data_IF_955348126171
#
_entry.id   IF_955348126171
#
_cell.length_a   1.000
_cell.length_b   1.000
_cell.length_c   1.000
_cell.angle_alpha   90.00
_cell.angle_beta   90.00
_cell.angle_gamma   90.00
#
_symmetry.space_group_name_H-M   'P 1'
#
loop_
_entity.id
_entity.type
_entity.pdbx_description
1 polymer ?
#
# COMPACT_ATOMS: atom_id res chain seq x y z
N UNK A 1 19.22 12.77 20.28
CA UNK A 1 18.98 12.57 20.23
C UNK A 1 18.32 12.13 19.56
N UNK A 2 18.46 12.30 19.08
CA UNK A 2 17.81 12.05 18.82
C UNK A 2 17.58 12.31 18.03
N UNK A 3 17.52 11.65 18.54
CA UNK A 3 16.72 11.72 17.73
C UNK A 3 15.52 12.91 16.90
N UNK A 4 16.50 12.32 15.44
CA UNK A 4 15.57 12.65 14.19
C UNK A 4 14.65 11.38 14.00
N UNK A 5 13.26 12.05 13.77
CA UNK A 5 12.64 10.83 13.28
C UNK A 5 12.57 11.02 12.11
N UNK A 6 12.90 9.60 11.32
CA UNK A 6 13.05 9.75 9.77
C UNK A 6 11.89 9.02 9.30
N UNK A 7 11.00 10.18 8.42
CA UNK A 7 10.03 9.21 7.88
C UNK A 7 10.09 8.82 6.79
N UNK A 8 9.66 7.53 6.35
CA UNK A 8 9.75 6.73 5.46
C UNK A 8 8.49 7.67 4.11
N UNK A 9 9.03 7.69 2.91
CA UNK A 9 7.76 8.08 1.83
C UNK A 9 7.82 6.84 1.04
N UNK A 10 6.62 7.14 0.49
CA UNK A 10 6.23 5.70 -0.24
C UNK A 10 7.22 5.72 -1.73
N UNK A 11 7.43 6.81 -2.25
CA UNK A 11 8.82 6.60 -3.26
C UNK A 11 9.87 6.02 -2.58
N UNK A 12 10.49 6.07 -1.42
CA UNK A 12 11.89 5.72 -0.77
C UNK A 12 11.34 3.89 -0.46
N UNK A 13 10.17 3.96 -0.03
CA UNK A 13 9.81 2.56 0.07
C UNK A 13 9.60 1.26 -1.44
N UNK A 14 9.30 2.13 -2.46
CA UNK A 14 8.58 1.69 -3.55
C UNK A 14 10.15 1.14 -4.23
N UNK A 15 11.50 2.60 -3.57
CA UNK A 15 12.43 2.17 -4.78
C UNK A 15 13.44 1.19 -3.72
N UNK A 16 13.35 1.01 -2.43
CA UNK A 16 13.95 0.00 -1.47
C UNK A 16 13.39 -1.45 -1.96
N UNK A 17 11.83 -1.97 -2.40
CA UNK A 17 11.34 -2.80 -2.00
C UNK A 17 11.31 -3.46 -4.21
N UNK A 18 11.68 -2.64 -4.77
CA UNK A 18 11.60 -2.25 -6.18
C UNK A 18 10.04 -2.98 -6.50
N UNK A 19 9.19 -1.80 -5.68
CA UNK A 19 8.43 -2.43 -6.59
C UNK A 19 7.56 -1.62 -7.62
N UNK A 20 6.69 -2.00 -8.35
CA UNK A 20 6.38 -1.60 -9.53
C UNK A 20 5.08 -0.74 -9.46
N UNK A 21 4.87 0.44 -9.86
CA UNK A 21 4.07 1.48 -9.38
C UNK A 21 2.76 0.78 -10.69
N UNK A 22 1.46 0.89 -10.49
CA UNK A 22 0.50 0.59 -11.64
C UNK A 22 -0.91 1.89 -11.84
N UNK A 23 -0.87 2.70 -10.42
CA UNK A 23 -1.56 3.33 -10.63
C UNK A 23 -1.37 5.14 -9.41
N UNK A 24 -1.43 6.26 -9.39
CA UNK A 24 -1.71 6.90 -8.69
C UNK A 24 0.08 7.43 -8.75
N UNK A 25 0.05 8.93 -7.86
CA UNK A 25 1.39 9.88 -8.16
C UNK A 25 2.02 9.93 -6.56
N UNK A 26 0.75 9.91 -5.82
CA UNK A 26 0.97 10.16 -4.23
C UNK A 26 2.54 10.04 -4.07
N UNK A 27 2.99 11.00 -3.02
CA UNK A 27 4.56 10.35 -2.37
C UNK A 27 4.43 10.35 -0.75
N UNK A 28 3.24 10.49 -0.38
CA UNK A 28 3.24 10.76 1.11
C UNK A 28 4.06 9.98 2.03
N UNK A 29 4.08 10.16 3.56
CA UNK A 29 4.80 9.72 4.02
C UNK A 29 3.96 8.33 4.52
N UNK A 30 4.72 7.09 4.80
CA UNK A 30 3.83 5.97 5.47
C UNK A 30 4.21 5.84 6.68
N UNK A 31 3.49 4.89 7.50
CA UNK A 31 3.21 4.83 9.06
C UNK A 31 3.06 3.96 9.16
N UNK A 32 2.67 3.02 8.84
CA UNK A 32 2.85 1.24 9.15
C UNK A 32 2.26 0.68 8.06
N UNK A 33 2.16 -0.75 8.55
CA UNK A 33 1.61 -2.06 7.38
C UNK A 33 0.68 -2.77 7.99
N UNK A 34 -0.49 -2.70 6.96
CA UNK A 34 -1.41 -3.75 7.68
C UNK A 34 -1.73 -4.62 6.38
N UNK A 35 -1.72 -6.18 6.73
CA UNK A 35 -1.98 -7.25 6.07
C UNK A 35 -3.65 -7.95 6.04
N UNK A 36 -4.45 -7.68 5.07
CA UNK A 36 -5.82 -8.74 5.42
C UNK A 36 -6.21 -8.42 4.03
N UNK A 37 -7.24 -9.22 3.68
CA UNK A 37 -7.87 -9.30 2.78
C UNK A 37 -9.28 -9.55 2.88
N UNK A 38 -9.69 -9.27 3.98
CA UNK A 38 -10.90 -9.36 4.43
C UNK A 38 -11.01 -7.92 4.45
N UNK A 39 -12.55 -7.31 3.51
CA UNK A 39 -12.25 -5.86 3.76
C UNK A 39 -13.31 -5.28 4.55
N UNK A 40 -13.91 -6.08 5.67
CA UNK A 40 -14.67 -5.52 6.98
C UNK A 40 -13.87 -5.39 7.91
N UNK A 41 -12.40 -6.14 7.61
CA UNK A 41 -11.35 -6.07 8.87
C UNK A 41 -10.51 -5.24 8.85
N UNK A 42 -10.49 -4.74 7.22
CA UNK A 42 -9.39 -3.39 6.63
C UNK A 42 -10.02 -2.32 6.95
N UNK A 43 -11.15 -2.35 7.45
CA UNK A 43 -12.07 -0.78 7.64
C UNK A 43 -12.12 -1.43 8.94
N UNK A 44 -11.83 -2.12 9.82
CA UNK A 44 -11.78 -1.66 11.84
C UNK A 44 -10.17 -1.86 11.90
N UNK A 45 -9.41 -2.06 11.00
CA UNK A 45 -7.83 -2.15 11.76
C UNK A 45 -6.75 -1.40 10.96
N UNK A 46 -7.40 -1.14 9.86
CA UNK A 46 -5.91 -0.38 9.20
C UNK A 46 -6.33 1.28 9.34
N UNK A 47 -5.47 2.02 9.60
CA UNK A 47 -5.13 3.22 9.61
C UNK A 47 -5.03 3.98 8.81
N UNK A 48 -4.99 5.56 8.58
CA UNK A 48 -4.72 6.30 7.48
C UNK A 48 -3.24 6.30 7.48
N UNK A 49 -2.22 6.23 6.33
CA UNK A 49 -1.29 6.20 5.74
C UNK A 49 -0.61 5.17 6.15
N UNK A 50 -1.37 3.95 6.59
CA UNK A 50 -0.77 2.76 6.56
C UNK A 50 -0.80 2.43 5.29
N UNK A 51 0.41 1.29 4.88
CA UNK A 51 0.59 0.59 3.68
C UNK A 51 -0.04 -0.65 3.46
N UNK A 52 -0.88 -0.81 2.87
CA UNK A 52 -2.24 -2.15 2.85
C UNK A 52 -1.57 -2.86 1.84
N UNK A 53 -1.10 -4.41 2.30
CA UNK A 53 -0.85 -5.86 1.93
C UNK A 53 -1.64 -6.11 1.22
N UNK A 54 -2.45 -6.57 0.12
CA UNK A 54 -3.97 -7.48 0.02
C UNK A 54 -3.80 -7.98 -1.86
N UNK A 55 -4.02 -9.12 -1.44
CA UNK A 55 -4.74 -9.76 -2.90
C UNK A 55 -6.15 -9.27 -3.36
N UNK A 56 -6.34 -8.56 -2.85
CA UNK A 56 -7.69 -7.98 -3.63
C UNK A 56 -7.72 -6.74 -4.28
N UNK A 57 -7.94 -7.02 -5.39
CA UNK A 57 -7.78 -6.29 -7.15
C UNK A 57 -9.19 -6.03 -7.45
N UNK A 58 -10.34 -5.51 -6.22
CA UNK A 58 -11.88 -4.79 -7.30
C UNK A 58 -12.16 -3.34 -6.51
N UNK A 59 -12.65 -3.26 -7.02
CA UNK A 59 -13.59 -1.59 -7.22
C UNK A 59 -13.65 -1.61 -6.09
N UNK A 60 -13.82 -2.46 -5.37
CA UNK A 60 -14.55 -2.76 -3.62
C UNK A 60 -13.11 -1.94 -2.99
N UNK A 61 -12.11 -2.77 -3.32
CA UNK A 61 -10.29 -2.52 -2.56
C UNK A 61 -10.55 -1.00 -2.67
N UNK A 62 -10.37 -0.54 -3.91
CA UNK A 62 -10.27 0.43 -4.11
C UNK A 62 -11.50 1.90 -3.03
N UNK A 63 -12.34 2.08 -2.94
CA UNK A 63 -13.36 2.40 -2.52
C UNK A 63 -13.04 2.27 -0.61
N UNK A 64 -12.74 0.60 -0.50
CA UNK A 64 -12.07 0.71 1.26
C UNK A 64 -11.14 1.42 1.42
N UNK A 65 -9.72 1.84 0.65
CA UNK A 65 -8.69 2.28 0.41
C UNK A 65 -8.48 3.35 0.41
N UNK A 66 -9.29 3.90 -0.01
CA UNK A 66 -9.96 5.40 -0.18
C UNK A 66 -10.63 6.02 1.33
N UNK A 67 -11.75 5.51 1.67
CA UNK A 67 -12.07 5.43 2.94
C UNK A 67 -11.55 5.49 3.86
N UNK A 68 -10.31 5.03 4.25
CA UNK A 68 -9.44 4.45 5.53
C UNK A 68 -8.56 5.79 5.47
N UNK A 69 -7.99 6.02 4.06
CA UNK A 69 -7.26 7.07 3.22
C UNK A 69 -5.48 6.33 3.98
N UNK A 70 -5.35 4.86 3.01
CA UNK A 70 -4.32 4.35 3.18
C UNK A 70 -3.50 5.51 2.74
N UNK A 71 -1.69 5.06 2.54
CA UNK A 71 -0.93 5.64 1.87
C UNK A 71 -0.90 5.14 0.89
N UNK A 72 -1.07 3.60 0.53
CA UNK A 72 -0.80 2.77 -0.89
C UNK A 72 -1.56 1.76 -0.64
N UNK A 73 -1.43 0.83 -1.62
CA UNK A 73 -1.76 -0.72 -1.06
C UNK A 73 -0.60 -1.62 -2.45
N UNK A 74 -0.43 -2.21 -1.77
CA UNK A 74 0.60 -3.72 -2.75
C UNK A 74 0.11 -4.42 -3.03
N UNK A 75 -0.04 -5.08 -4.27
CA UNK A 75 -0.53 -6.54 -4.38
C UNK A 75 0.36 -7.11 -4.59
N UNK A 76 0.88 -8.30 -3.70
CA UNK A 76 2.23 -8.91 -3.40
C UNK A 76 1.83 -10.56 -4.84
N UNK A 77 2.87 -11.30 -4.75
CA UNK A 77 3.31 -12.20 -5.99
C UNK A 77 2.88 -12.08 -6.60
N UNK A 78 3.43 -10.84 -7.32
CA UNK A 78 3.20 -10.65 -8.96
C UNK A 78 1.46 -10.44 -9.39
N UNK A 79 0.43 -10.24 -8.31
CA UNK A 79 -0.36 -10.08 -9.00
C UNK A 79 -0.89 -8.26 -9.18
N UNK A 80 -1.98 -8.34 -10.63
CA UNK A 80 -1.87 -7.01 -10.69
C UNK A 80 -3.74 -6.93 -10.82
N UNK A 81 -4.04 -5.81 -10.96
CA UNK A 81 -5.67 -5.35 -11.05
C UNK A 81 -5.94 -4.91 -12.57
N UNK A 82 -7.40 -5.45 -12.74
CA UNK A 82 -7.98 -4.95 -13.70
C UNK A 82 -8.06 -3.55 -14.34
N UNK A 83 -8.14 -3.21 -15.69
CA UNK A 83 -7.63 -2.24 -16.41
C UNK A 83 -8.53 -0.77 -15.74
N UNK A 84 -10.19 -0.91 -15.17
CA UNK A 84 -11.31 -0.47 -14.74
C UNK A 84 -10.86 -0.26 -13.46
N UNK A 85 -10.30 -1.01 -12.86
CA UNK A 85 -9.31 -0.56 -11.21
C UNK A 85 -8.77 0.12 -10.84
N UNK A 86 -7.44 0.11 -11.72
CA UNK A 86 -6.21 0.99 -12.44
C UNK A 86 -7.00 2.72 -12.78
N UNK A 87 -7.57 2.42 -13.44
CA UNK A 87 -8.58 3.85 -13.83
C UNK A 87 -9.45 4.56 -12.59
N UNK A 88 -9.92 3.67 -11.69
CA UNK A 88 -10.78 4.44 -10.71
C UNK A 88 -9.52 4.91 -9.95
N UNK A 89 -8.51 4.19 -9.36
CA UNK A 89 -7.36 4.07 -8.63
C UNK A 89 -6.85 5.72 -8.78
N UNK A 90 -6.94 5.76 -9.83
CA UNK A 90 -5.92 6.79 -10.83
C UNK A 90 -6.61 8.03 -10.39
N UNK A 91 -8.06 8.03 -10.96
CA UNK A 91 -9.50 8.71 -11.09
C UNK A 91 -9.53 9.27 -9.15
N UNK A 92 -9.01 8.35 -8.03
CA UNK A 92 -9.51 8.83 -6.68
C UNK A 92 -8.06 9.28 -6.31
N UNK A 93 -6.74 8.83 -6.62
CA UNK A 93 -5.69 9.37 -6.51
C UNK A 93 -4.79 8.10 -5.24
N UNK A 94 -5.15 7.09 -5.43
CA UNK A 94 -4.98 5.78 -5.11
C UNK A 94 -3.49 5.30 -5.80
N UNK A 95 -2.64 5.48 -5.12
CA UNK A 95 -1.16 4.69 -5.04
C UNK A 95 -1.55 3.23 -5.14
N UNK A 96 -1.22 2.53 -6.40
CA UNK A 96 -1.28 1.20 -6.31
C UNK A 96 0.15 0.30 -6.99
N UNK A 97 0.78 -0.59 -5.95
CA UNK A 97 1.92 -1.06 -6.63
C UNK A 97 1.87 -2.91 -6.94
N UNK A 98 2.41 -3.42 -7.48
CA UNK A 98 2.69 -4.68 -7.28
C UNK A 98 4.16 -5.24 -7.05
N UNK A 99 3.90 -6.64 -6.78
CA UNK A 99 5.42 -7.10 -6.23
C UNK A 99 5.76 -8.58 -6.71
N UNK A 100 6.61 -9.26 -6.92
CA UNK A 100 7.13 -10.77 -6.77
C UNK A 100 6.77 -11.11 -5.91
N UNK A 101 7.02 -10.42 -4.34
CA UNK A 101 6.84 -11.51 -3.23
C UNK A 101 6.28 -11.42 -2.51
N UNK A 102 6.28 -12.32 -1.80
CA UNK A 102 4.89 -12.72 -0.94
C UNK A 102 4.86 -11.60 0.06
N UNK A 103 3.39 -11.54 0.91
CA UNK A 103 2.78 -10.82 1.92
C UNK A 103 4.19 -10.55 2.66
N UNK A 104 4.37 -11.98 3.15
CA UNK A 104 5.06 -12.66 4.37
C UNK A 104 7.07 -11.54 4.20
N UNK A 105 6.74 -11.68 2.89
CA UNK A 105 8.30 -11.05 2.70
C UNK A 105 8.28 -9.52 2.54
N UNK A 106 7.44 -9.19 1.95
CA UNK A 106 6.92 -7.71 1.77
C UNK A 106 7.21 -7.17 3.28
N UNK A 107 6.54 -7.64 4.37
CA UNK A 107 6.05 -7.20 5.49
C UNK A 107 7.51 -7.30 5.91
N UNK A 108 8.01 -7.75 6.18
CA UNK A 108 9.71 -8.50 7.06
C UNK A 108 10.19 -7.15 6.47
N UNK A 109 10.39 -6.44 5.28
CA UNK A 109 11.64 -5.64 4.35
C UNK A 109 10.59 -4.85 5.10
N UNK A 110 9.32 -4.45 4.83
CA UNK A 110 8.44 -3.12 5.23
C UNK A 110 9.09 -2.69 6.71
N UNK A 111 8.64 -3.59 7.71
CA UNK A 111 8.99 -3.75 9.30
C UNK A 111 10.63 -3.21 9.26
N UNK A 112 11.39 -2.99 8.60
CA UNK A 112 13.16 -2.99 8.39
C UNK A 112 13.25 -1.07 8.32
N UNK A 113 12.23 -0.61 7.87
CA UNK A 113 12.57 0.22 6.88
C UNK A 113 11.51 1.51 7.90
N UNK A 114 10.61 0.76 8.19
CA UNK A 114 9.68 1.93 9.10
C UNK A 114 9.65 1.50 10.82
N UNK A 115 9.67 2.66 11.47
CA UNK A 115 10.18 2.66 12.91
C UNK A 115 8.84 2.27 13.93
#
# INVERSE_FOLDING_TARGET
MKGVVTSMTISEMAKALDLERLSGESDREIESCYISDLLSRVLGGCSPDDVWITVQSSLNMVAVAIMIDVSCVILPEGLTAPDNVIEKANEEGLTIFTSKESAFSLAVKISKIIN
#
